data_IF_591560059639
#
_entry.id   IF_591560059639
#
_cell.length_a   1.000
_cell.length_b   1.000
_cell.length_c   1.000
_cell.angle_alpha   90.00
_cell.angle_beta   90.00
_cell.angle_gamma   90.00
#
_symmetry.space_group_name_H-M   'P 1'
#
loop_
_entity.id
_entity.type
_entity.pdbx_description
1 polymer ?
#
# COMPACT_ATOMS: atom_id res chain seq x y z
N UNK A 1 -2.92 11.86 0.14
CA UNK A 1 -3.97 11.43 0.49
C UNK A 1 -5.02 12.61 0.93
N UNK A 2 -5.64 13.19 0.46
CA UNK A 2 -6.68 13.67 0.92
C UNK A 2 -8.10 13.12 0.48
N UNK A 3 -8.72 13.35 1.33
CA UNK A 3 -10.52 13.40 0.64
C UNK A 3 -11.28 14.63 0.49
N UNK A 4 -12.00 14.67 -0.66
CA UNK A 4 -12.33 15.63 -1.17
C UNK A 4 -13.66 15.18 -0.80
N UNK A 5 -15.09 16.12 -0.63
CA UNK A 5 -16.08 16.26 -0.49
C UNK A 5 -16.71 16.65 -2.11
N UNK A 6 -17.39 15.11 -2.32
CA UNK A 6 -18.13 15.47 -4.15
C UNK A 6 -19.58 15.49 -3.79
N UNK A 7 -20.11 16.19 -3.18
CA UNK A 7 -21.18 16.59 -2.30
C UNK A 7 -22.40 16.38 -3.48
N UNK A 8 -23.84 15.52 -3.50
CA UNK A 8 -24.75 15.73 -4.08
C UNK A 8 -26.06 16.18 -3.36
N UNK A 9 -26.59 17.06 -3.87
CA UNK A 9 -27.61 18.28 -3.12
C UNK A 9 -28.80 18.18 -3.95
N UNK A 10 -30.07 17.58 -3.88
CA UNK A 10 -31.29 17.60 -4.18
C UNK A 10 -32.07 18.63 -4.28
N UNK A 11 -31.64 19.67 -3.79
CA UNK A 11 -32.52 20.81 -3.81
C UNK A 11 -31.63 21.88 -4.61
N UNK A 12 -32.43 23.03 -5.69
CA UNK A 12 -32.86 23.80 -6.52
C UNK A 12 -31.37 24.64 -6.10
N UNK A 13 -30.69 25.75 -6.87
CA UNK A 13 -29.74 26.08 -6.42
C UNK A 13 -29.65 26.87 -5.34
N UNK A 14 -29.63 26.71 -4.16
CA UNK A 14 -29.74 28.03 -3.30
C UNK A 14 -28.20 28.22 -3.05
N UNK A 15 -28.32 29.54 -2.62
CA UNK A 15 -26.67 30.43 -2.88
C UNK A 15 -26.34 30.12 -0.91
N UNK A 16 -26.92 29.72 -0.01
CA UNK A 16 -26.42 28.99 1.38
C UNK A 16 -26.77 27.20 1.67
N UNK A 17 -25.62 26.81 2.05
CA UNK A 17 -25.53 25.54 2.29
C UNK A 17 -26.13 25.09 3.70
N UNK A 18 -26.99 26.22 4.33
CA UNK A 18 -27.18 25.75 5.60
C UNK A 18 -29.25 25.12 4.98
N UNK A 19 -29.89 25.78 3.71
CA UNK A 19 -30.99 25.41 3.47
C UNK A 19 -31.07 23.84 2.73
N UNK A 20 -29.79 23.11 2.00
CA UNK A 20 -29.50 21.67 1.92
C UNK A 20 -29.46 20.66 2.40
N UNK A 21 -30.65 20.00 2.33
CA UNK A 21 -30.30 18.79 2.85
C UNK A 21 -29.25 17.92 2.21
N UNK A 22 -28.05 17.64 3.24
CA UNK A 22 -27.12 17.07 2.89
C UNK A 22 -27.18 15.48 2.45
N UNK A 23 -27.21 14.94 1.68
CA UNK A 23 -27.92 13.64 1.07
C UNK A 23 -26.10 12.84 1.26
N UNK A 24 -25.14 13.40 1.49
CA UNK A 24 -23.93 12.51 1.49
C UNK A 24 -23.04 13.09 0.14
N UNK A 25 -21.54 12.59 0.20
CA UNK A 25 -20.75 12.66 -0.76
C UNK A 25 -19.65 11.68 -1.03
N UNK A 26 -19.65 11.27 -2.29
CA UNK A 26 -18.28 10.07 -2.77
C UNK A 26 -16.89 10.53 -1.63
N UNK A 27 -16.41 9.62 -2.05
CA UNK A 27 -15.17 9.23 -1.02
C UNK A 27 -14.46 9.21 -1.82
N UNK A 28 -13.08 10.25 -2.45
CA UNK A 28 -12.41 10.79 -3.48
C UNK A 28 -10.62 10.53 -2.54
N UNK A 29 -10.32 9.91 -3.16
CA UNK A 29 -8.44 9.45 -2.70
C UNK A 29 -8.02 10.40 -3.54
N UNK A 30 -7.21 11.06 -3.03
CA UNK A 30 -6.43 12.25 -4.29
C UNK A 30 -5.02 11.98 -3.56
N UNK A 31 -4.04 11.49 -4.79
CA UNK A 31 -2.37 11.03 -5.19
C UNK A 31 -1.87 12.01 -6.16
N UNK A 32 -1.12 12.45 -5.24
CA UNK A 32 0.07 13.36 -6.59
C UNK A 32 1.57 12.86 -5.97
N UNK A 33 2.72 13.21 -6.71
CA UNK A 33 4.01 12.91 -6.50
C UNK A 33 4.53 14.14 -6.08
N UNK A 34 3.94 15.14 -5.77
CA UNK A 34 4.46 16.41 -5.03
C UNK A 34 4.67 15.65 -3.34
N UNK A 35 3.64 15.24 -3.46
CA UNK A 35 3.46 14.59 -1.45
C UNK A 35 3.98 13.11 -1.67
N UNK A 36 4.62 12.83 -2.79
CA UNK A 36 5.64 11.15 -2.44
C UNK A 36 6.74 11.24 -2.17
N UNK A 37 7.40 10.96 -0.83
CA UNK A 37 8.42 11.06 -0.75
C UNK A 37 9.79 9.96 -1.74
N UNK A 38 10.56 10.83 -1.96
CA UNK A 38 11.40 10.32 -3.35
C UNK A 38 10.68 10.71 -4.67
N UNK A 39 9.99 11.11 -5.17
CA UNK A 39 9.36 12.13 -5.93
C UNK A 39 9.85 12.70 -6.81
N UNK A 40 10.39 14.05 -6.00
CA UNK A 40 11.54 14.91 -5.91
C UNK A 40 12.89 15.01 -6.71
N UNK A 41 13.54 13.45 -6.69
CA UNK A 41 14.71 12.87 -7.41
C UNK A 41 14.36 12.44 -8.39
N UNK A 42 12.81 11.99 -9.21
CA UNK A 42 12.48 11.58 -10.61
C UNK A 42 12.26 11.94 -11.11
N UNK A 43 12.40 12.03 -12.65
CA UNK A 43 11.51 12.66 -13.81
C UNK A 43 10.37 12.09 -13.89
N UNK A 44 9.40 13.18 -15.04
CA UNK A 44 8.18 13.30 -14.44
C UNK A 44 7.64 11.44 -15.23
N UNK A 45 8.68 10.73 -16.05
CA UNK A 45 7.87 9.60 -16.31
C UNK A 45 8.10 8.37 -14.77
N UNK A 46 9.10 8.48 -13.62
CA UNK A 46 9.57 7.99 -13.17
C UNK A 46 8.32 8.53 -11.93
N UNK A 47 8.10 9.73 -11.58
CA UNK A 47 7.23 10.36 -10.94
C UNK A 47 5.76 9.77 -11.06
N UNK A 48 5.43 9.17 -12.34
CA UNK A 48 4.54 9.04 -12.77
C UNK A 48 3.79 7.34 -12.14
N UNK A 49 4.98 6.61 -12.76
CA UNK A 49 5.20 5.23 -12.35
C UNK A 49 5.35 4.70 -10.67
N UNK A 50 5.82 5.91 -9.94
CA UNK A 50 5.96 6.03 -8.36
C UNK A 50 4.85 6.03 -8.04
N UNK A 51 3.86 7.32 -8.28
CA UNK A 51 2.36 7.53 -7.95
C UNK A 51 1.32 6.29 -8.27
N UNK A 52 1.61 5.97 -9.48
CA UNK A 52 0.77 4.51 -9.59
C UNK A 52 1.05 3.46 -8.91
N UNK A 53 2.42 3.14 -8.72
CA UNK A 53 2.75 2.00 -7.40
C UNK A 53 1.72 2.61 -6.32
N UNK A 54 2.01 3.60 -6.10
CA UNK A 54 1.33 3.96 -4.58
C UNK A 54 -0.15 3.84 -4.71
N UNK A 55 -0.89 4.55 -6.07
CA UNK A 55 -2.50 4.34 -5.78
C UNK A 55 -2.75 2.53 -5.68
N UNK A 56 -1.93 1.58 -6.67
CA UNK A 56 -2.05 0.29 -6.71
C UNK A 56 -1.95 -0.07 -4.90
N UNK A 57 -1.29 0.18 -4.38
CA UNK A 57 -0.86 -0.02 -2.86
C UNK A 57 -2.20 0.39 -1.79
N UNK A 58 -2.51 1.05 -2.35
CA UNK A 58 -3.67 2.56 -1.81
C UNK A 58 -5.00 1.49 -2.11
N UNK A 59 -5.16 0.81 -3.21
CA UNK A 59 -6.60 0.22 -3.90
C UNK A 59 -5.87 -1.22 -3.24
N UNK A 60 -5.12 -1.77 -3.52
CA UNK A 60 -5.05 -3.44 -3.15
C UNK A 60 -5.06 -4.00 -1.60
N UNK A 61 -4.54 -2.77 -0.93
CA UNK A 61 -4.05 -3.28 0.25
C UNK A 61 -5.52 -2.57 1.18
N UNK A 62 -5.55 -1.45 0.78
CA UNK A 62 -6.82 -0.44 2.01
C UNK A 62 -8.44 -0.79 1.60
N UNK A 63 -8.43 -0.21 0.26
CA UNK A 63 -10.07 -0.13 -0.35
C UNK A 63 -10.29 -1.47 -0.42
N UNK A 64 -9.65 -2.18 -0.95
CA UNK A 64 -9.87 -3.79 -1.39
C UNK A 64 -10.18 -4.52 -0.15
N UNK A 65 -9.20 -5.07 0.65
CA UNK A 65 -8.15 -5.89 1.25
C UNK A 65 -9.36 -5.32 2.40
N UNK A 66 -9.13 -4.43 3.16
CA UNK A 66 -9.65 -3.73 4.36
C UNK A 66 -10.43 -3.48 4.73
N UNK A 67 -11.22 -2.40 3.78
CA UNK A 67 -12.48 -1.97 4.08
C UNK A 67 -13.59 -2.52 3.13
N UNK A 68 -12.81 -3.76 2.13
CA UNK A 68 -13.86 -4.40 1.24
C UNK A 68 -15.02 -3.39 0.18
N UNK A 69 -14.06 -2.67 -0.13
CA UNK A 69 -14.93 -2.01 -1.25
C UNK A 69 -15.18 -3.06 -2.69
N UNK A 70 -16.10 -2.94 -3.14
CA UNK A 70 -16.07 -3.83 -4.37
C UNK A 70 -15.47 -3.11 -5.67
N UNK A 71 -14.54 -3.86 -6.62
CA UNK A 71 -13.76 -3.32 -7.81
C UNK A 71 -14.66 -2.70 -8.45
N UNK A 72 -16.39 -2.51 -8.24
CA UNK A 72 -17.04 -1.86 -9.35
C UNK A 72 -17.10 -0.49 -8.68
N UNK A 73 -17.37 -0.40 -7.64
CA UNK A 73 -17.55 1.14 -6.57
C UNK A 73 -16.75 1.62 -7.19
N UNK A 74 -15.11 1.19 -7.63
CA UNK A 74 -13.95 2.80 -7.91
C UNK A 74 -13.88 2.72 -8.97
N UNK A 75 -13.57 3.96 -9.53
CA UNK A 75 -13.48 5.21 -10.56
C UNK A 75 -12.60 5.59 -10.54
N UNK A 76 -11.19 5.58 -11.27
CA UNK A 76 -10.16 6.07 -11.36
C UNK A 76 -10.04 7.30 -12.40
N UNK A 77 -9.29 8.33 -11.94
CA UNK A 77 -9.33 9.78 -12.88
C UNK A 77 -8.28 10.27 -12.66
N UNK A 78 -7.36 10.63 -13.87
CA UNK A 78 -6.31 11.16 -13.58
C UNK A 78 -6.18 12.71 -13.81
N UNK A 79 -5.38 13.35 -12.64
CA UNK A 79 -5.62 14.34 -12.23
C UNK A 79 -5.16 15.43 -13.17
N UNK A 80 -4.49 15.04 -14.07
CA UNK A 80 -4.35 16.16 -15.49
C UNK A 80 -2.81 16.27 -15.50
N UNK A 81 -1.87 16.26 -14.46
CA UNK A 81 -0.72 16.10 -14.00
C UNK A 81 0.13 15.37 -13.97
N UNK A 82 0.21 15.19 -12.75
CA UNK A 82 1.06 13.88 -12.09
C UNK A 82 0.44 13.08 -11.03
N UNK A 83 -1.12 12.93 -10.87
CA UNK A 83 -1.85 12.31 -9.93
C UNK A 83 -2.37 11.40 -10.62
N UNK A 84 -3.60 10.47 -9.59
CA UNK A 84 -4.56 10.36 -10.14
C UNK A 84 -5.79 10.38 -8.73
N UNK A 85 -6.85 10.43 -8.81
CA UNK A 85 -7.92 10.36 -8.09
C UNK A 85 -8.46 8.99 -7.97
N UNK A 86 -8.72 8.49 -6.98
CA UNK A 86 -9.79 7.35 -6.47
C UNK A 86 -11.09 7.78 -5.98
N UNK A 87 -12.19 7.60 -7.01
CA UNK A 87 -13.48 7.60 -6.46
C UNK A 87 -14.05 6.70 -5.45
N UNK A 88 -14.84 6.38 -4.81
CA UNK A 88 -15.03 5.67 -3.74
C UNK A 88 -16.82 5.62 -4.17
N UNK A 89 -17.99 5.22 -4.81
CA UNK A 89 -19.08 5.00 -4.91
C UNK A 89 -19.84 4.56 -4.28
N UNK A 90 -19.24 3.36 -3.26
CA UNK A 90 -20.03 2.57 -2.31
C UNK A 90 -20.80 3.43 -1.50
N UNK A 91 -22.19 3.13 -1.61
CA UNK A 91 -23.53 3.75 -0.49
C UNK A 91 -23.01 3.75 1.32
N UNK A 92 -22.23 2.83 1.89
CA UNK A 92 -21.83 2.41 2.70
C UNK A 92 -20.85 3.74 3.01
N UNK A 93 -20.00 4.50 2.78
CA UNK A 93 -19.33 5.52 2.49
C UNK A 93 -19.55 7.15 2.08
N UNK A 94 -20.68 7.17 1.40
CA UNK A 94 -21.51 8.24 1.30
C UNK A 94 -22.34 9.18 2.38
N UNK A 95 -22.04 8.64 4.20
CA UNK A 95 -23.28 9.80 4.45
C UNK A 95 -21.99 10.20 5.69
N UNK A 96 -20.80 9.10 5.44
CA UNK A 96 -19.14 9.80 6.25
C UNK A 96 -19.31 11.91 6.45
N UNK A 97 -19.13 11.82 7.22
CA UNK A 97 -18.74 13.47 8.23
C UNK A 97 -17.14 13.00 7.89
N UNK A 98 -16.87 14.65 8.04
CA UNK A 98 -15.24 15.54 7.52
C UNK A 98 -14.82 14.45 8.69
N UNK A 99 -14.63 14.27 10.14
CA UNK A 99 -14.19 13.89 10.90
C UNK A 99 -13.93 12.32 11.13
N UNK A 100 -14.95 11.31 10.36
CA UNK A 100 -14.49 10.09 9.85
C UNK A 100 -14.01 9.64 8.75
N UNK A 101 -14.15 10.69 7.98
CA UNK A 101 -13.23 10.83 6.58
C UNK A 101 -12.02 11.08 7.30
N UNK A 102 -11.21 11.81 8.25
CA UNK A 102 -10.60 11.70 8.42
C UNK A 102 -9.49 11.15 9.24
N UNK A 103 -10.66 9.65 10.12
CA UNK A 103 -9.62 8.80 10.40
C UNK A 103 -9.74 7.77 9.55
N UNK A 104 -10.39 7.59 8.41
CA UNK A 104 -9.89 6.55 7.39
C UNK A 104 -8.53 7.15 6.90
N UNK A 105 -8.23 8.30 6.38
CA UNK A 105 -7.02 8.95 6.07
C UNK A 105 -5.36 8.28 7.18
N UNK A 106 -5.96 8.59 8.35
CA UNK A 106 -5.12 8.44 9.58
C UNK A 106 -4.89 6.98 9.91
N UNK A 107 -5.92 6.25 9.40
CA UNK A 107 -6.16 4.84 8.89
C UNK A 107 -5.05 4.38 8.03
N UNK A 108 -4.93 5.14 6.62
CA UNK A 108 -4.43 4.83 5.40
C UNK A 108 -2.96 5.00 5.41
N UNK A 109 -2.78 6.94 6.41
CA UNK A 109 -1.59 6.83 6.77
C UNK A 109 -0.22 5.67 7.54
N UNK A 110 -1.35 5.59 8.60
CA UNK A 110 -1.05 4.49 9.89
C UNK A 110 -0.91 5.64 10.84
N UNK A 111 -0.97 6.60 11.03
CA UNK A 111 -1.24 7.95 11.74
C UNK A 111 -1.36 7.14 13.50
N UNK A 112 -0.33 7.49 14.53
CA UNK A 112 -0.63 6.52 15.55
C UNK A 112 -0.63 4.84 15.39
N UNK A 113 0.16 4.25 14.57
CA UNK A 113 0.21 2.93 14.50
C UNK A 113 1.51 2.67 15.05
N UNK A 114 1.50 1.79 16.44
CA UNK A 114 3.10 1.71 16.79
C UNK A 114 3.25 0.17 15.80
N UNK A 115 4.25 -0.91 15.21
CA UNK A 115 4.74 -1.31 14.74
C UNK A 115 5.28 -2.37 15.59
N UNK A 116 5.34 -2.17 17.01
CA UNK A 116 5.73 -3.00 18.14
C UNK A 116 4.56 -4.01 18.82
N UNK A 117 3.06 -2.92 18.60
CA UNK A 117 1.90 -3.75 18.91
C UNK A 117 1.68 -4.76 18.20
N UNK A 118 2.10 -4.75 16.53
CA UNK A 118 1.78 -5.73 15.43
C UNK A 118 2.13 -7.15 15.73
N UNK A 119 3.55 -7.43 16.73
CA UNK A 119 4.11 -7.97 17.09
C UNK A 119 3.33 -8.83 18.70
N UNK A 120 3.25 -10.34 18.27
CA UNK A 120 2.80 -11.32 19.51
C UNK A 120 3.79 -11.53 20.42
N UNK A 121 3.27 -11.89 21.92
CA UNK A 121 4.40 -12.37 22.53
C UNK A 121 3.83 -14.06 23.35
N UNK A 122 4.69 -15.36 22.70
CA UNK A 122 4.52 -16.41 22.98
C UNK A 122 5.22 -16.81 24.48
N UNK A 123 5.05 -17.23 25.20
CA UNK A 123 6.18 -18.33 26.43
C UNK A 123 6.29 -19.80 25.58
N UNK A 124 7.43 -19.91 25.36
CA UNK A 124 7.91 -21.21 25.35
C UNK A 124 8.86 -21.47 26.69
N UNK A 125 7.79 -22.67 27.82
CA UNK A 125 8.28 -23.09 28.87
C UNK A 125 9.27 -24.39 28.49
N UNK A 126 10.54 -24.56 28.51
CA UNK A 126 11.32 -26.03 28.42
C UNK A 126 10.96 -26.56 29.42
N UNK A 127 10.17 -27.89 29.78
CA UNK A 127 10.47 -28.52 30.62
C UNK A 127 11.39 -28.86 31.40
N UNK A 128 11.17 -29.31 32.80
CA UNK A 128 12.96 -30.29 33.42
C UNK A 128 12.86 -31.04 32.22
N UNK A 129 14.08 -31.55 31.95
CA UNK A 129 14.58 -32.60 31.44
C UNK A 129 13.36 -34.08 31.87
N UNK A 130 13.32 -34.94 31.40
CA UNK A 130 12.77 -36.44 31.56
C UNK A 130 13.56 -36.75 33.17
N UNK A 131 14.67 -36.49 33.19
CA UNK A 131 15.40 -36.93 35.07
C UNK A 131 14.62 -36.09 36.31
N UNK A 132 13.71 -35.03 35.80
CA UNK A 132 13.04 -34.13 36.93
C UNK A 132 14.25 -33.15 37.58
N UNK A 133 15.82 -33.35 36.81
CA UNK A 133 16.78 -32.01 37.28
C UNK A 133 16.95 -30.96 36.07
N UNK A 134 15.82 -30.86 35.57
CA UNK A 134 16.28 -29.40 34.34
C UNK A 134 15.51 -28.27 35.13
N UNK A 135 16.24 -26.88 34.95
CA UNK A 135 15.76 -25.60 35.53
C UNK A 135 14.63 -25.67 34.43
N UNK A 136 13.32 -25.45 34.92
CA UNK A 136 12.44 -24.83 34.30
C UNK A 136 12.72 -23.18 33.56
N UNK A 137 12.73 -23.41 32.13
CA UNK A 137 13.35 -21.54 31.55
C UNK A 137 11.99 -21.43 31.06
N UNK A 138 11.80 -20.45 30.80
CA UNK A 138 10.84 -19.38 29.91
C UNK A 138 11.16 -18.59 29.20
N UNK A 139 10.84 -18.86 28.14
CA UNK A 139 11.28 -17.74 27.20
C UNK A 139 10.35 -16.74 26.43
N UNK A 140 10.67 -15.68 26.65
CA UNK A 140 9.49 -14.75 25.94
C UNK A 140 10.12 -14.78 24.38
N UNK A 141 8.96 -15.53 23.28
CA UNK A 141 9.30 -15.15 22.24
C UNK A 141 8.69 -13.95 21.52
N UNK A 142 9.08 -13.20 20.68
CA UNK A 142 7.73 -11.97 20.10
C UNK A 142 8.04 -12.95 18.30
N UNK A 143 6.89 -12.98 17.94
CA UNK A 143 5.95 -13.37 16.91
C UNK A 143 5.65 -12.56 15.89
N UNK A 144 6.28 -13.04 14.78
CA UNK A 144 5.84 -12.07 13.50
C UNK A 144 4.13 -11.91 13.13
N UNK A 145 3.97 -11.19 12.80
CA UNK A 145 2.13 -11.42 12.85
C UNK A 145 2.29 -11.93 11.30
N UNK A 146 1.30 -12.64 11.14
CA UNK A 146 1.21 -13.62 9.68
C UNK A 146 0.77 -12.54 8.52
N UNK A 147 1.59 -12.94 7.27
CA UNK A 147 1.25 -12.14 6.18
C UNK A 147 -0.30 -12.05 5.86
N UNK A 148 -1.26 -12.49 5.76
CA UNK A 148 -2.54 -12.70 5.91
C UNK A 148 -3.43 -12.02 7.03
N UNK A 149 -2.61 -11.90 8.25
CA UNK A 149 -3.23 -10.99 9.08
C UNK A 149 -3.81 -9.41 8.55
N UNK A 150 -5.40 -9.05 9.20
CA UNK A 150 -6.26 -8.13 8.55
C UNK A 150 -5.49 -6.99 8.77
N UNK A 151 -5.41 -5.68 8.12
CA UNK A 151 -5.04 -4.51 8.47
C UNK A 151 -3.42 -4.21 8.96
N UNK A 152 -3.30 -3.21 9.52
CA UNK A 152 -1.64 -3.25 9.52
C UNK A 152 -0.88 -4.40 10.52
N UNK A 153 -1.64 -5.40 10.97
CA UNK A 153 -0.50 -6.70 11.16
C UNK A 153 -0.23 -6.98 10.39
N UNK A 154 -0.90 -7.44 9.24
CA UNK A 154 -0.90 -8.29 7.80
C UNK A 154 0.21 -7.52 6.96
N UNK A 155 -0.04 -6.06 7.23
CA UNK A 155 1.09 -4.87 6.24
C UNK A 155 2.46 -5.06 6.86
N UNK A 156 2.46 -5.58 8.07
CA UNK A 156 3.73 -5.17 8.92
C UNK A 156 4.42 -6.34 8.75
N UNK A 157 3.66 -7.32 8.80
CA UNK A 157 4.22 -9.03 8.38
C UNK A 157 4.29 -8.99 7.54
N UNK A 158 4.18 -9.02 5.99
CA UNK A 158 4.54 -8.81 4.68
C UNK A 158 5.83 -7.95 4.25
N UNK A 159 5.58 -6.68 4.82
CA UNK A 159 6.64 -5.61 4.75
C UNK A 159 8.01 -6.38 5.78
N UNK A 160 7.85 -7.06 6.51
CA UNK A 160 9.23 -7.81 7.13
C UNK A 160 9.67 -9.01 6.53
N UNK A 161 8.71 -9.53 6.15
CA UNK A 161 8.26 -10.95 4.94
C UNK A 161 9.48 -10.36 3.59
N UNK A 162 8.89 -8.92 3.50
CA UNK A 162 9.40 -8.58 1.63
C UNK A 162 11.24 -7.93 2.05
N UNK A 163 11.60 -7.58 3.62
CA UNK A 163 12.79 -7.32 3.77
C UNK A 163 13.70 -8.11 4.05
N UNK A 164 13.27 -9.56 4.83
CA UNK A 164 14.22 -10.97 4.77
C UNK A 164 14.49 -11.08 3.74
N UNK A 165 13.65 -11.41 2.76
CA UNK A 165 13.67 -12.00 1.16
C UNK A 165 14.93 -10.90 0.44
N UNK A 166 14.83 -9.60 0.52
CA UNK A 166 15.97 -8.74 -0.48
C UNK A 166 17.02 -9.27 0.17
N UNK A 167 16.67 -9.11 2.26
CA UNK A 167 18.37 -9.33 2.48
C UNK A 167 18.87 -10.77 2.76
N UNK A 168 17.88 -11.95 1.90
CA UNK A 168 18.78 -13.10 1.65
C UNK A 168 18.85 -13.13 -0.14
N UNK A 169 18.64 -12.45 -0.71
CA UNK A 169 18.70 -12.03 -1.85
C UNK A 169 20.14 -11.42 -2.17
N UNK A 170 20.75 -10.39 -1.68
CA UNK A 170 21.35 -9.61 -1.68
C UNK A 170 22.50 -9.47 -0.30
N UNK A 171 22.15 -10.35 0.60
CA UNK A 171 22.99 -10.62 1.95
C UNK A 171 23.56 -9.25 2.76
N UNK A 172 22.48 -7.86 2.29
CA UNK A 172 22.92 -6.79 3.03
C UNK A 172 22.59 -6.33 4.56
N UNK A 173 21.84 -8.02 4.97
CA UNK A 173 20.89 -8.00 6.24
C UNK A 173 21.71 -7.25 7.94
N UNK A 174 23.57 -7.52 7.29
CA UNK A 174 24.36 -7.00 8.41
C UNK A 174 24.42 -5.07 8.37
N UNK A 175 24.61 -4.69 6.95
CA UNK A 175 24.65 -3.31 6.17
C UNK A 175 23.61 -2.71 6.97
N UNK A 176 22.69 -3.31 6.63
CA UNK A 176 21.20 -2.43 6.80
C UNK A 176 20.73 -2.27 8.13
N UNK A 177 21.21 -3.30 9.39
CA UNK A 177 20.88 -3.04 10.55
C UNK A 177 21.84 -2.36 11.19
N UNK A 178 22.88 -2.11 10.36
CA UNK A 178 23.79 -1.13 11.13
C UNK A 178 23.57 0.46 11.16
N UNK A 179 22.74 0.12 9.85
CA UNK A 179 22.73 1.54 9.10
C UNK A 179 21.60 2.19 10.19
N UNK A 180 20.95 0.98 10.70
CA UNK A 180 19.50 1.58 11.84
C UNK A 180 20.08 1.20 13.03
N UNK A 181 21.54 1.69 13.53
CA UNK A 181 21.77 1.95 14.64
C UNK A 181 22.46 0.74 15.52
N UNK A 182 22.00 -0.85 14.81
CA UNK A 182 22.76 -1.88 15.62
C UNK A 182 23.99 -2.02 15.49
N UNK A 183 25.05 -2.33 16.82
CA UNK A 183 25.95 -2.39 16.89
C UNK A 183 26.66 -3.81 15.60
N UNK A 184 27.60 -3.34 15.01
CA UNK A 184 27.98 -4.02 13.99
C UNK A 184 28.23 -5.71 14.43
N UNK A 185 28.91 -5.99 15.82
CA UNK A 185 28.72 -7.50 16.34
C UNK A 185 27.30 -8.16 16.33
N UNK A 186 26.64 -7.12 17.16
CA UNK A 186 25.42 -7.66 17.09
C UNK A 186 24.37 -7.64 16.28
N UNK A 187 24.42 -6.73 14.87
CA UNK A 187 23.89 -6.78 13.41
C UNK A 187 24.50 -8.28 12.77
N UNK A 188 25.60 -8.39 13.18
CA UNK A 188 26.12 -9.85 12.42
C UNK A 188 25.88 -11.16 13.01
N UNK A 189 25.24 -11.00 14.77
CA UNK A 189 24.74 -12.05 15.16
C UNK A 189 23.85 -12.31 14.69
N UNK A 190 22.44 -11.30 14.96
CA UNK A 190 21.02 -11.17 14.38
C UNK A 190 21.24 -11.77 13.20
N UNK A 191 21.86 -11.10 11.88
CA UNK A 191 21.87 -12.00 10.43
C UNK A 191 22.00 -13.12 10.40
N UNK A 192 22.89 -13.79 11.13
CA UNK A 192 23.35 -15.27 11.11
C UNK A 192 22.10 -16.21 11.85
N UNK A 193 21.42 -15.41 13.32
CA UNK A 193 20.87 -16.09 13.84
C UNK A 193 19.42 -15.80 12.46
N UNK A 194 19.15 -14.90 12.08
CA UNK A 194 18.20 -15.05 11.18
C UNK A 194 17.79 -16.08 10.33
N UNK A 195 19.01 -16.01 9.32
CA UNK A 195 19.08 -17.22 8.49
C UNK A 195 19.66 -18.77 8.50
N UNK A 196 20.44 -18.81 9.75
CA UNK A 196 20.68 -19.68 9.75
C UNK A 196 20.16 -20.96 11.02
N UNK A 197 18.93 -19.60 11.62
CA UNK A 197 18.07 -21.07 12.37
C UNK A 197 16.34 -20.93 12.02
N UNK A 198 16.18 -20.06 10.98
CA UNK A 198 14.97 -20.36 10.51
C UNK A 198 14.75 -20.03 8.72
N UNK A 199 15.91 -19.96 8.44
CA UNK A 199 16.24 -20.04 6.31
C UNK A 199 16.07 -21.01 5.90
N UNK A 200 16.11 -22.20 5.91
CA UNK A 200 15.59 -22.69 5.31
C UNK A 200 14.22 -23.07 4.90
N UNK A 201 13.12 -23.58 6.12
CA UNK A 201 11.56 -23.51 6.14
C UNK A 201 11.02 -22.40 5.37
N UNK A 202 11.57 -21.10 4.74
CA UNK A 202 10.71 -20.38 4.03
C UNK A 202 10.88 -20.29 2.67
N UNK A 203 12.07 -21.11 2.49
CA UNK A 203 12.45 -21.15 0.46
C UNK A 203 10.93 -22.49 0.41
N UNK A 204 11.17 -23.22 1.54
CA UNK A 204 9.87 -24.84 1.04
C UNK A 204 9.13 -24.60 1.58
N UNK A 205 8.57 -23.20 2.28
CA UNK A 205 6.95 -22.93 2.18
C UNK A 205 6.63 -22.26 0.70
N UNK A 206 7.56 -21.63 0.37
CA UNK A 206 7.24 -20.47 -1.14
C UNK A 206 6.79 -21.52 -2.20
N UNK A 207 7.20 -23.03 -1.83
CA UNK A 207 7.22 -23.95 -3.25
C UNK A 207 6.00 -24.49 -2.98
N UNK A 208 4.83 -24.61 -1.52
CA UNK A 208 4.26 -24.98 -1.36
C UNK A 208 2.66 -23.80 -1.61
N UNK A 209 3.05 -22.68 -1.70
CA UNK A 209 2.16 -22.01 -1.36
C UNK A 209 2.04 -21.22 -3.00
N UNK A 210 3.29 -21.32 -4.03
CA UNK A 210 3.17 -21.13 -5.02
C UNK A 210 2.30 -21.57 -6.57
N UNK A 211 1.50 -22.85 -5.69
CA UNK A 211 0.99 -23.41 -6.70
C UNK A 211 -0.85 -23.99 -6.39
N UNK A 212 -1.06 -22.35 -6.59
CA UNK A 212 -2.11 -21.97 -6.96
C UNK A 212 -2.28 -20.53 -7.45
N UNK A 213 -2.51 -20.22 -8.82
CA UNK A 213 -3.37 -18.79 -9.13
C UNK A 213 -4.91 -18.79 -9.24
N UNK A 214 -5.35 -18.96 -8.45
CA UNK A 214 -7.08 -18.82 -8.82
C UNK A 214 -7.19 -17.82 -9.45
N UNK A 215 -6.97 -17.82 -11.30
CA UNK A 215 -7.36 -16.86 -11.87
C UNK A 215 -8.90 -16.13 -11.58
N UNK A 216 -8.73 -15.55 -10.33
CA UNK A 216 -10.53 -14.38 -10.20
C UNK A 216 -10.92 -13.31 -11.26
N UNK A 217 -11.88 -12.87 -11.89
CA UNK A 217 -11.95 -12.36 -13.10
C UNK A 217 -12.00 -10.59 -13.08
N UNK A 218 -10.97 -10.12 -11.70
CA UNK A 218 -11.19 -8.70 -11.25
C UNK A 218 -10.07 -7.81 -12.00
N UNK A 219 -8.61 -8.37 -12.42
CA UNK A 219 -8.21 -7.33 -13.42
C UNK A 219 -8.15 -6.27 -14.35
N UNK A 220 -9.64 -6.73 -14.38
CA UNK A 220 -10.15 -5.21 -15.74
C UNK A 220 -10.09 -3.60 -15.15
N UNK A 221 -9.68 -3.36 -13.73
CA UNK A 221 -9.69 -2.50 -13.70
C UNK A 221 -7.99 -1.64 -13.73
N UNK A 222 -6.96 -2.78 -13.20
CA UNK A 222 -5.75 -2.92 -13.74
C UNK A 222 -5.14 -1.74 -14.74
N UNK A 223 -6.48 -2.13 -16.08
CA UNK A 223 -6.44 -2.05 -17.28
C UNK A 223 -6.66 -0.23 -17.62
N UNK A 224 -7.71 0.43 -16.28
CA UNK A 224 -8.34 1.38 -16.75
C UNK A 224 -7.18 2.16 -16.06
N UNK A 225 -6.20 1.78 -15.04
CA UNK A 225 -5.08 3.07 -14.86
C UNK A 225 -3.65 3.11 -15.77
N UNK A 226 -4.10 2.82 -16.91
CA UNK A 226 -3.51 2.82 -18.26
C UNK A 226 -3.72 4.30 -19.00
N UNK A 227 -2.87 5.76 -18.34
CA UNK A 227 -2.93 6.50 -18.96
C UNK A 227 -2.33 6.36 -20.54
N UNK A 228 -2.18 7.73 -20.97
CA UNK A 228 -2.36 7.94 -22.61
C UNK A 228 -0.67 7.19 -23.17
N UNK A 229 -1.05 6.24 -24.14
CA UNK A 229 0.39 5.80 -24.68
C UNK A 229 0.40 7.09 -25.81
N UNK A 230 2.06 7.59 -25.58
CA UNK A 230 2.44 8.78 -26.22
C UNK A 230 2.62 7.71 -27.66
N UNK A 231 1.59 8.31 -28.53
CA UNK A 231 1.59 8.10 -30.27
C UNK A 231 2.29 9.17 -30.56
N UNK A 232 4.06 8.69 -30.96
CA UNK A 232 4.33 10.03 -31.60
C UNK A 232 4.06 9.48 -33.18
N UNK A 233 3.05 10.81 -33.46
CA UNK A 233 2.74 10.98 -34.98
C UNK A 233 3.58 11.39 -35.59
N UNK A 234 4.46 10.97 -36.90
CA UNK A 234 4.92 11.51 -37.54
C UNK A 234 4.83 13.17 -38.03
N UNK A 235 5.43 14.34 -37.80
CA UNK A 235 5.57 15.47 -39.10
C UNK A 235 5.26 15.31 -40.29
N UNK A 236 4.37 15.98 -40.87
CA UNK A 236 4.14 16.47 -42.16
C UNK A 236 4.88 17.74 -42.35
N UNK A 237 5.67 17.35 -43.48
CA UNK A 237 6.65 18.94 -43.94
C UNK A 237 5.67 20.26 -44.33
N UNK A 238 6.26 20.94 -43.67
CA UNK A 238 5.97 22.66 -44.61
C UNK A 238 6.33 22.38 -45.99
N UNK A 239 5.11 22.49 -46.89
CA UNK A 239 5.10 23.42 -48.15
C UNK A 239 4.52 24.45 -47.68
N UNK A 240 4.83 25.46 -48.52
CA UNK A 240 5.16 27.07 -48.77
C UNK A 240 3.55 27.51 -49.53
N UNK A 241 2.96 28.36 -49.12
CA UNK A 241 2.16 29.32 -49.62
C UNK A 241 1.72 29.35 -51.27
N UNK A 242 0.92 30.63 -51.41
CA UNK A 242 -0.46 30.32 -52.44
C UNK A 242 -0.28 30.77 -53.56
N UNK A 243 -1.48 30.72 -54.36
CA UNK A 243 -1.64 31.66 -55.14
C UNK A 243 -2.68 31.51 -56.36
N UNK A 244 -4.12 32.70 -56.66
CA UNK A 244 -4.50 32.22 -57.51
C UNK A 244 -5.97 32.23 -57.83
N UNK A 245 -6.64 32.02 -58.57
CA UNK A 245 -7.63 33.31 -58.82
C UNK A 245 -8.97 32.80 -59.58
N UNK A 246 -9.83 33.18 -59.46
CA UNK A 246 -11.28 33.01 -60.35
C UNK A 246 -12.48 32.52 -59.48
#
# INVERSE_FOLDING_TARGET
VYVLDGGTTGAPPEPTMAGKEWMGAELIFDLDADHLRGAEALDYAGQLALVKTRLLDLVDDFLIRDFGIDPAELAFVFSGGRGYHVHVRDPRFLPLTSPERRELVDYVQGTGFDARRAVTARHLTTGAGADGFGRRTSVRLQDLPPPDAPGWRGRTGRAVATLLDRWAANGRATEDLFAWGIPRPAARKMAKILFERGGSDRSARRARSTSSPGRSRSDSWRRSCRGPRSRSRGRPTRRSRPMCTG
#
